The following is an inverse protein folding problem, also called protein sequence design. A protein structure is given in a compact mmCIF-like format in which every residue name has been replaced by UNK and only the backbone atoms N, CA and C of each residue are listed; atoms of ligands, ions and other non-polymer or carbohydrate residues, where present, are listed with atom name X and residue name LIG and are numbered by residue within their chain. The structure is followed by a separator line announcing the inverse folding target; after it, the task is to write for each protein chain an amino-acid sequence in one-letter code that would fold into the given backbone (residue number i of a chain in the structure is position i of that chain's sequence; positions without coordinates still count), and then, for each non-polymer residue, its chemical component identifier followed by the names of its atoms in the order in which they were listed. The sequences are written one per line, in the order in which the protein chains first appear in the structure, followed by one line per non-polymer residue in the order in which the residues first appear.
data_IF_980520806005
#
_entry.id   IF_980520806005
#
_cell.length_a   1.000
_cell.length_b   1.000
_cell.length_c   1.000
_cell.angle_alpha   90.00
_cell.angle_beta   90.00
_cell.angle_gamma   90.00
#
_symmetry.space_group_name_H-M   'P 1'
#
loop_
_entity.id
_entity.type
_entity.pdbx_description
1 polymer ?
#
# COMPACT_ATOMS: atom_id res chain seq x y z
N UNK A 1 1.09 -5.42 6.73
CA UNK A 1 1.13 -4.31 6.05
C UNK A 1 1.46 -2.79 7.09
N UNK A 2 2.07 -2.36 6.53
CA UNK A 2 3.12 -1.00 6.86
C UNK A 2 1.76 -0.28 7.70
N UNK A 3 2.04 -0.14 9.32
CA UNK A 3 0.86 0.55 10.33
C UNK A 3 1.44 2.29 10.19
N UNK A 4 2.77 2.64 9.92
CA UNK A 4 3.28 3.73 9.70
C UNK A 4 2.35 4.94 8.37
N UNK A 5 1.80 6.06 9.01
CA UNK A 5 1.23 6.82 8.43
C UNK A 5 2.53 7.67 7.10
N UNK A 6 2.22 7.70 5.81
CA UNK A 6 3.17 8.36 5.13
C UNK A 6 3.59 10.01 5.22
N UNK A 7 2.41 10.57 5.91
CA UNK A 7 2.48 11.97 6.61
C UNK A 7 1.75 12.04 7.77
N UNK A 8 2.81 13.01 8.80
CA UNK A 8 2.19 13.40 9.93
C UNK A 8 1.63 14.83 9.82
N UNK A 9 0.31 15.51 9.92
CA UNK A 9 0.31 16.86 9.27
C UNK A 9 0.54 17.61 10.65
N UNK A 10 0.98 19.15 10.45
CA UNK A 10 2.05 19.45 11.43
C UNK A 10 3.36 19.85 11.74
N UNK A 11 3.95 18.71 10.95
CA UNK A 11 5.63 18.13 11.06
C UNK A 11 5.91 18.85 10.09
N UNK A 12 7.26 19.08 10.30
CA UNK A 12 8.34 19.65 9.30
C UNK A 12 9.57 18.13 9.22
N UNK A 13 10.79 18.70 10.67
CA UNK A 13 11.65 17.63 10.42
C UNK A 13 11.48 16.70 11.43
N UNK A 14 10.43 16.85 12.26
CA UNK A 14 10.43 15.40 13.35
C UNK A 14 9.73 14.46 12.65
N UNK A 15 9.52 14.09 11.82
CA UNK A 15 8.36 13.20 10.97
C UNK A 15 9.33 12.97 9.44
N UNK A 16 9.85 11.70 8.89
CA UNK A 16 9.77 11.66 7.74
C UNK A 16 8.86 11.40 6.37
N UNK A 17 8.13 12.54 6.50
CA UNK A 17 7.08 13.04 5.60
C UNK A 17 7.29 12.66 4.36
N UNK A 18 6.71 11.45 3.81
CA UNK A 18 6.72 11.55 2.14
C UNK A 18 8.12 10.43 2.03
N UNK A 19 8.90 10.18 2.96
CA UNK A 19 10.29 9.27 2.77
C UNK A 19 9.91 8.16 3.19
N UNK A 20 9.01 7.67 3.19
CA UNK A 20 9.04 6.39 4.02
C UNK A 20 8.62 5.31 2.72
N UNK A 21 9.16 3.93 2.89
CA UNK A 21 9.18 3.30 1.68
C UNK A 21 8.03 1.99 1.68
N UNK A 22 7.19 1.79 1.12
CA UNK A 22 6.42 0.50 1.36
C UNK A 22 7.27 -0.47 1.78
N UNK A 23 6.13 -1.11 2.85
CA UNK A 23 6.48 -2.41 3.51
C UNK A 23 6.04 -3.08 4.30
N UNK A 24 6.46 -4.53 4.99
CA UNK A 24 5.40 -5.18 5.29
C UNK A 24 5.27 -4.66 7.07
N UNK A 25 4.77 -5.86 7.86
CA UNK A 25 3.87 -5.18 9.03
C UNK A 25 5.11 -4.73 10.16
N UNK A 26 6.17 -5.37 10.08
CA UNK A 26 7.02 -5.35 10.96
C UNK A 26 7.93 -3.79 10.64
N UNK A 27 7.39 -3.31 9.19
CA UNK A 27 8.53 -1.80 9.02
C UNK A 27 9.04 -2.28 7.69
N UNK A 28 9.61 -3.88 7.56
CA UNK A 28 10.95 -3.79 6.73
C UNK A 28 10.41 -3.63 5.46
N UNK A 29 11.24 -2.57 4.22
CA UNK A 29 11.18 -1.82 2.85
C UNK A 29 10.91 -3.37 2.31
N UNK A 30 9.73 -3.17 1.34
CA UNK A 30 9.55 -4.55 0.26
C UNK A 30 10.43 -3.77 -1.38
N UNK A 31 10.68 -4.68 -1.79
CA UNK A 31 10.81 -4.40 -3.51
C UNK A 31 9.74 -4.91 -4.11
N UNK A 32 9.01 -3.91 -5.23
CA UNK A 32 8.05 -4.39 -5.98
C UNK A 32 7.65 -6.28 -6.22
N UNK A 33 8.76 -6.56 -6.36
CA UNK A 33 8.57 -8.00 -6.62
C UNK A 33 8.33 -8.77 -5.06
N UNK A 34 8.24 -8.56 -4.05
CA UNK A 34 8.32 -9.31 -2.95
C UNK A 34 6.94 -8.51 -2.80
N UNK A 35 6.19 -7.30 -2.85
CA UNK A 35 4.88 -6.80 -2.88
C UNK A 35 4.14 -7.54 -3.91
N UNK A 36 4.96 -7.86 -5.06
CA UNK A 36 3.37 -8.21 -6.23
C UNK A 36 3.60 -10.06 -5.74
N UNK A 37 4.78 -10.65 -5.41
CA UNK A 37 5.10 -12.19 -5.07
C UNK A 37 3.83 -12.31 -3.36
N UNK A 38 3.32 -11.00 -2.70
CA UNK A 38 2.50 -11.50 -1.49
C UNK A 38 1.29 -11.89 -1.43
N UNK A 39 0.90 -13.03 -0.86
CA UNK A 39 -0.15 -13.71 -0.69
C UNK A 39 -1.25 -12.38 -0.35
N UNK A 40 -1.08 -12.02 0.63
CA UNK A 40 -2.24 -10.86 1.56
C UNK A 40 -2.18 -9.95 0.32
N UNK A 41 -1.54 -9.23 -0.18
CA UNK A 41 -2.24 -8.59 -1.61
C UNK A 41 -2.20 -9.05 -2.53
N UNK A 42 -2.32 -10.55 -3.40
CA UNK A 42 -3.18 -10.92 -3.61
C UNK A 42 -4.50 -10.94 -3.02
N UNK A 43 -4.66 -11.82 -2.16
CA UNK A 43 -6.05 -11.80 -1.84
C UNK A 43 -6.73 -10.39 -1.37
N UNK A 44 -6.24 -9.39 -1.01
CA UNK A 44 -6.73 -8.34 -1.20
C UNK A 44 -7.47 -7.83 -2.05
N UNK A 45 -6.93 -7.76 -3.60
CA UNK A 45 -6.98 -7.32 -4.99
C UNK A 45 -8.00 -8.46 -5.59
N UNK A 46 -8.22 -9.64 -5.05
CA UNK A 46 -9.28 -10.19 -5.07
C UNK A 46 -10.67 -9.93 -4.48
N UNK A 47 -10.43 -9.85 -3.28
CA UNK A 47 -11.63 -9.15 -3.02
C UNK A 47 -11.89 -7.62 -3.62
N UNK A 48 -11.23 -6.79 -3.59
CA UNK A 48 -11.21 -5.67 -4.34
C UNK A 48 -12.10 -5.47 -5.59
N UNK A 49 -11.14 -6.46 -6.55
CA UNK A 49 -12.30 -7.31 -7.98
C UNK A 49 -12.96 -7.83 -8.04
N UNK A 50 -13.67 -7.92 -6.74
CA UNK A 50 -15.13 -8.66 -6.70
C UNK A 50 -16.33 -7.11 -6.03
N UNK A 51 -15.80 -6.14 -5.49
CA UNK A 51 -16.38 -5.18 -5.02
C UNK A 51 -16.51 -4.29 -6.01
N UNK A 52 -15.42 -3.98 -6.71
CA UNK A 52 -15.12 -2.94 -8.36
C UNK A 52 -16.91 -3.21 -9.13
N UNK A 53 -17.71 -2.66 -9.24
CA UNK A 53 -18.61 -2.51 -10.77
C UNK A 53 -17.98 -2.95 -11.87
N UNK A 54 -17.82 -4.33 -12.25
CA UNK A 54 -17.88 -4.11 -14.05
C UNK A 54 -18.66 -3.28 -14.22
N UNK A 55 -17.42 -1.72 -15.14
CA UNK A 55 -18.18 -0.84 -15.98
C UNK A 55 -17.22 -1.37 -17.54
N UNK A 56 -17.48 -2.33 -18.53
CA UNK A 56 -16.86 -2.90 -19.55
C UNK A 56 -17.39 -1.66 -20.95
N UNK A 57 -17.85 -0.40 -20.27
CA UNK A 57 -18.50 1.36 -21.44
C UNK A 57 -17.48 2.36 -20.90
N UNK A 58 -16.51 2.05 -20.43
CA UNK A 58 -15.43 3.44 -20.57
C UNK A 58 -14.03 2.97 -21.68
N UNK A 59 -14.66 3.74 -23.25
CA UNK A 59 -13.86 3.98 -24.28
C UNK A 59 -14.06 5.99 -24.08
#
# INVERSE_FOLDING_TARGET
GDRRPQNLPGTWDQYPNWRLPIADADGRPMSLEELVASPRLRALMAEVARLAPHDPGAL
#
